data_IF_915204975820
#
_entry.id   IF_915204975820
#
_cell.length_a   1.000
_cell.length_b   1.000
_cell.length_c   1.000
_cell.angle_alpha   90.00
_cell.angle_beta   90.00
_cell.angle_gamma   90.00
#
_symmetry.space_group_name_H-M   'P 1'
#
loop_
_entity.id
_entity.type
_entity.pdbx_description
1 polymer ?
#
# COMPACT_ATOMS: atom_id res chain seq x y z
N UNK A 1 -2.18 -45.99 -3.17
CA UNK A 1 -3.21 -46.69 -2.66
C UNK A 1 -3.30 -44.81 -1.83
N UNK A 2 -2.56 -44.04 -1.69
CA UNK A 2 -2.44 -42.75 -1.26
C UNK A 2 -3.21 -41.65 -2.36
N UNK A 3 -3.59 -41.92 -3.84
CA UNK A 3 -3.70 -41.56 -4.43
C UNK A 3 -5.18 -41.18 -4.62
N UNK A 4 -5.80 -42.58 -4.29
CA UNK A 4 -7.24 -42.62 -4.56
C UNK A 4 -8.02 -42.51 -3.26
N UNK A 5 -7.84 -41.31 -2.01
CA UNK A 5 -8.56 -40.69 -0.89
C UNK A 5 -8.13 -39.76 -1.71
N UNK A 6 -7.92 -38.74 -2.34
CA UNK A 6 -7.47 -37.54 -3.01
C UNK A 6 -8.52 -37.37 -3.91
N UNK A 7 -9.24 -38.59 -4.66
CA UNK A 7 -9.91 -38.24 -5.86
C UNK A 7 -11.64 -38.54 -5.11
N UNK A 8 -11.55 -39.09 -4.27
CA UNK A 8 -13.02 -39.55 -3.62
C UNK A 8 -13.94 -38.07 -2.56
N UNK A 9 -12.11 -37.34 -2.37
CA UNK A 9 -13.08 -36.28 -1.38
C UNK A 9 -13.37 -35.16 -2.25
N UNK A 10 -12.53 -34.79 -3.43
CA UNK A 10 -13.27 -33.91 -4.11
C UNK A 10 -14.31 -34.02 -5.02
N UNK A 11 -14.75 -35.22 -5.34
CA UNK A 11 -16.17 -36.13 -5.67
C UNK A 11 -17.23 -35.40 -4.87
N UNK A 12 -17.14 -35.93 -3.44
CA UNK A 12 -17.63 -35.38 -2.15
C UNK A 12 -18.12 -33.96 -2.15
N UNK A 13 -17.41 -32.88 -2.56
CA UNK A 13 -17.09 -31.61 -2.50
C UNK A 13 -18.25 -31.11 -3.74
N UNK A 14 -18.14 -31.77 -4.64
CA UNK A 14 -19.25 -31.76 -6.08
C UNK A 14 -20.42 -32.10 -6.26
N UNK A 15 -20.86 -32.76 -5.07
CA UNK A 15 -22.38 -33.31 -4.64
C UNK A 15 -23.02 -32.66 -3.53
N UNK A 16 -22.68 -31.97 -2.90
CA UNK A 16 -23.21 -31.19 -1.48
C UNK A 16 -23.94 -30.21 -2.60
N UNK A 17 -22.81 -29.51 -3.47
CA UNK A 17 -23.68 -28.60 -3.92
C UNK A 17 -24.52 -27.93 -5.13
N UNK A 18 -25.54 -29.53 -5.05
CA UNK A 18 -26.47 -29.67 -6.18
C UNK A 18 -28.11 -29.73 -5.00
N UNK A 19 -27.78 -29.88 -3.82
CA UNK A 19 -29.17 -29.24 -3.17
C UNK A 19 -29.50 -28.15 -2.45
N UNK A 20 -29.94 -27.22 -3.16
CA UNK A 20 -30.46 -26.11 -2.63
C UNK A 20 -30.52 -25.08 -3.54
N UNK A 21 -31.55 -25.48 -4.89
CA UNK A 21 -32.35 -24.29 -5.89
C UNK A 21 -33.62 -23.86 -5.61
N UNK A 22 -33.83 -22.82 -4.65
CA UNK A 22 -35.00 -21.92 -4.32
C UNK A 22 -34.47 -21.00 -5.31
N UNK A 23 -36.34 -20.44 -5.57
CA UNK A 23 -35.99 -19.48 -6.31
C UNK A 23 -35.83 -18.14 -6.35
N UNK A 24 -35.66 -17.32 -7.23
CA UNK A 24 -34.96 -16.28 -7.00
C UNK A 24 -36.16 -15.24 -6.46
N UNK A 25 -36.00 -14.51 -4.83
CA UNK A 25 -36.89 -13.87 -4.20
C UNK A 25 -36.65 -12.59 -5.04
N UNK A 26 -37.78 -11.70 -5.06
CA UNK A 26 -38.02 -10.71 -5.88
C UNK A 26 -36.94 -9.56 -5.10
N UNK A 27 -36.34 -8.84 -5.96
CA UNK A 27 -35.34 -7.94 -5.64
C UNK A 27 -35.99 -6.53 -5.14
N UNK A 28 -36.57 -6.21 -3.93
CA UNK A 28 -36.74 -4.94 -3.75
C UNK A 28 -35.71 -3.93 -3.86
N UNK A 29 -36.07 -2.81 -4.80
CA UNK A 29 -35.12 -2.29 -5.37
C UNK A 29 -34.81 -0.67 -4.49
N UNK A 30 -35.27 -0.76 -3.05
CA UNK A 30 -34.90 0.49 -2.39
C UNK A 30 -34.26 0.41 -1.35
N UNK A 31 -33.04 -0.32 -0.97
CA UNK A 31 -32.15 -0.04 0.21
C UNK A 31 -30.71 0.03 -0.85
N UNK A 32 -29.66 1.26 -0.81
CA UNK A 32 -28.53 1.46 -0.93
C UNK A 32 -27.59 0.84 0.03
N UNK A 33 -28.05 -0.45 0.87
CA UNK A 33 -27.31 -1.69 1.16
C UNK A 33 -27.36 -2.46 0.87
N UNK A 34 -26.78 -3.42 0.62
CA UNK A 34 -26.32 -4.73 -0.15
C UNK A 34 -27.29 -5.57 1.57
N UNK A 35 -28.47 -6.03 1.30
CA UNK A 35 -29.07 -6.60 2.75
C UNK A 35 -28.53 -8.05 2.54
N UNK A 36 -27.47 -8.66 1.47
CA UNK A 36 -27.54 -9.83 2.24
C UNK A 36 -25.96 -10.13 2.65
N UNK A 37 -26.12 -10.02 3.97
CA UNK A 37 -25.51 -10.90 5.19
C UNK A 37 -24.00 -9.14 5.47
N UNK A 38 -24.65 -8.04 5.74
CA UNK A 38 -23.63 -7.18 6.32
C UNK A 38 -23.84 -6.94 7.79
N UNK A 39 -24.41 -6.94 8.52
CA UNK A 39 -24.61 -7.37 9.82
C UNK A 39 -25.39 -8.64 10.78
N UNK A 40 -24.36 -9.31 11.28
CA UNK A 40 -24.80 -10.27 12.20
C UNK A 40 -25.93 -8.75 13.40
N UNK A 41 -27.02 -9.95 14.35
CA UNK A 41 -27.74 -9.77 15.03
C UNK A 41 -26.98 -8.67 16.23
N UNK A 42 -26.16 -7.90 15.96
CA UNK A 42 -25.66 -6.95 16.86
C UNK A 42 -24.73 -5.61 15.86
N UNK A 43 -25.11 -4.30 16.40
CA UNK A 43 -25.01 -3.44 15.85
C UNK A 43 -23.62 -3.19 15.91
N UNK A 44 -22.19 -2.97 14.40
CA UNK A 44 -21.00 -3.00 14.56
C UNK A 44 -20.44 -1.64 15.34
N UNK A 45 -19.35 -1.38 15.84
CA UNK A 45 -18.64 -0.18 16.43
C UNK A 45 -17.08 -0.48 16.32
N UNK A 46 -16.97 0.94 15.31
CA UNK A 46 -16.08 1.46 14.89
C UNK A 46 -15.55 2.56 15.37
N UNK A 47 -13.85 2.42 15.60
CA UNK A 47 -13.08 3.34 16.70
C UNK A 47 -12.70 4.31 15.85
N UNK A 48 -12.68 5.75 15.71
CA UNK A 48 -12.31 6.73 14.75
C UNK A 48 -11.18 7.38 15.77
N UNK A 49 -9.71 7.01 14.67
CA UNK A 49 -8.65 7.57 15.90
C UNK A 49 -8.16 8.79 15.02
N UNK A 50 -8.34 10.02 15.23
CA UNK A 50 -8.10 11.40 14.89
C UNK A 50 -6.77 11.61 14.84
N UNK A 51 -5.69 11.32 14.32
CA UNK A 51 -4.76 11.65 14.58
C UNK A 51 -3.77 13.26 13.61
N UNK A 52 -4.79 13.76 12.92
CA UNK A 52 -4.70 15.30 12.30
C UNK A 52 -4.78 15.15 11.33
N UNK A 53 -4.10 16.28 9.95
CA UNK A 53 -4.31 16.21 9.17
C UNK A 53 -4.87 17.28 8.21
N UNK A 54 -4.94 17.58 7.28
CA UNK A 54 -6.18 18.70 6.75
C UNK A 54 -7.57 18.63 6.61
N UNK A 55 -8.15 17.06 7.33
CA UNK A 55 -9.36 17.39 7.53
C UNK A 55 -10.01 17.92 8.79
N UNK A 56 -9.08 18.68 9.61
CA UNK A 56 -9.34 18.93 10.69
C UNK A 56 -8.52 20.12 10.81
N UNK A 57 -8.25 21.02 9.51
CA UNK A 57 -7.61 22.27 9.89
C UNK A 57 -8.36 23.46 9.50
N UNK A 58 -8.24 24.93 9.73
CA UNK A 58 -8.69 25.67 9.47
C UNK A 58 -8.02 27.06 9.54
N UNK A 59 -8.00 28.00 8.91
CA UNK A 59 -6.78 29.15 8.99
C UNK A 59 -6.90 29.91 10.19
N UNK A 60 -5.55 29.76 10.62
CA UNK A 60 -5.31 30.78 11.44
C UNK A 60 -4.57 31.67 11.66
N UNK A 61 -5.25 32.93 12.25
CA UNK A 61 -4.71 34.30 11.94
C UNK A 61 -3.48 34.55 12.88
N UNK A 62 -3.24 33.55 13.42
CA UNK A 62 -1.62 33.84 14.50
C UNK A 62 -0.42 33.50 13.29
N UNK A 63 -0.72 32.66 12.30
CA UNK A 63 0.19 32.16 11.77
C UNK A 63 -0.25 32.72 9.88
N UNK A 64 -0.92 33.60 10.21
CA UNK A 64 -0.87 34.87 8.82
C UNK A 64 -2.08 34.05 7.63
N UNK A 65 -2.84 33.90 8.63
CA UNK A 65 -3.92 32.57 7.99
C UNK A 65 -3.34 31.42 7.20
N UNK A 66 -2.51 30.92 7.43
CA UNK A 66 -2.09 29.11 7.23
C UNK A 66 -3.42 28.52 7.94
N UNK A 67 -3.31 27.35 7.14
CA UNK A 67 -4.14 26.28 7.57
C UNK A 67 -3.21 25.67 9.21
N UNK A 68 -4.61 25.25 10.08
CA UNK A 68 -3.56 24.93 10.84
C UNK A 68 -4.58 23.58 11.61
N UNK A 69 -4.24 22.56 11.98
CA UNK A 69 -5.11 21.61 13.02
C UNK A 69 -6.27 22.94 13.83
N UNK A 70 -7.59 22.04 14.10
CA UNK A 70 -7.95 22.57 15.03
C UNK A 70 -8.91 21.41 15.98
N UNK A 71 -7.96 21.43 17.23
CA UNK A 71 -8.95 20.39 18.41
C UNK A 71 -9.92 20.45 18.51
N UNK A 72 -10.77 19.37 18.59
CA UNK A 72 -12.12 18.89 18.30
C UNK A 72 -12.67 18.98 17.70
N UNK A 73 -12.47 19.57 16.13
CA UNK A 73 -13.23 20.16 15.34
C UNK A 73 -13.76 18.88 14.67
N UNK A 74 -13.29 17.56 14.44
CA UNK A 74 -13.77 16.35 13.71
C UNK A 74 -14.81 15.72 14.75
N UNK A 75 -14.87 16.06 16.18
CA UNK A 75 -15.68 15.33 17.39
C UNK A 75 -16.57 16.11 17.41
N UNK A 76 -16.93 17.68 17.12
CA UNK A 76 -17.88 18.46 16.81
C UNK A 76 -18.73 18.23 15.42
N UNK A 77 -18.20 17.90 14.80
CA UNK A 77 -18.72 17.81 13.16
C UNK A 77 -19.61 16.29 13.26
N UNK A 78 -19.38 15.43 13.72
CA UNK A 78 -19.57 14.22 13.91
C UNK A 78 -21.36 14.42 15.05
N UNK A 79 -20.88 15.03 15.83
CA UNK A 79 -22.03 15.47 16.59
C UNK A 79 -23.17 15.99 16.10
N UNK A 80 -22.46 16.71 15.11
CA UNK A 80 -23.60 18.17 14.88
C UNK A 80 -24.29 18.04 13.43
N UNK A 81 -23.54 17.85 12.32
CA UNK A 81 -23.26 17.31 10.89
C UNK A 81 -23.55 16.76 10.49
N UNK A 82 -22.77 15.07 11.01
CA UNK A 82 -22.95 14.14 10.37
C UNK A 82 -24.36 13.30 10.46
N UNK A 83 -25.29 13.58 9.35
CA UNK A 83 -26.48 13.14 9.50
C UNK A 83 -26.40 11.63 8.83
N UNK A 84 -25.51 11.21 8.12
CA UNK A 84 -25.54 9.55 7.39
C UNK A 84 -24.88 8.94 8.48
N UNK A 85 -24.44 9.16 9.45
CA UNK A 85 -23.92 8.69 10.56
C UNK A 85 -24.94 8.15 11.49
N UNK A 86 -26.14 8.54 11.41
CA UNK A 86 -27.16 8.16 12.10
C UNK A 86 -28.22 7.37 11.67
N UNK A 87 -27.91 7.28 10.44
CA UNK A 87 -28.70 6.00 9.10
C UNK A 87 -28.89 4.85 10.54
N UNK A 88 -29.70 3.70 10.09
CA UNK A 88 -30.39 2.28 10.86
C UNK A 88 -28.93 1.35 10.50
N UNK A 89 -28.73 1.43 9.40
CA UNK A 89 -27.87 0.58 8.89
C UNK A 89 -25.98 0.89 8.98
N UNK A 90 -25.57 2.09 9.68
CA UNK A 90 -24.51 2.93 10.10
C UNK A 90 -24.36 2.31 11.35
N UNK A 91 -22.49 1.89 11.27
CA UNK A 91 -21.78 1.03 12.57
C UNK A 91 -22.04 2.72 13.73
N UNK A 92 -22.01 2.04 15.24
CA UNK A 92 -22.25 2.87 16.35
C UNK A 92 -20.49 3.44 16.27
N UNK A 93 -20.46 4.92 16.27
CA UNK A 93 -19.13 5.19 15.79
C UNK A 93 -18.39 6.04 17.28
N UNK A 94 -17.34 5.83 17.90
CA UNK A 94 -16.81 6.43 18.68
C UNK A 94 -15.63 7.11 18.33
N UNK A 95 -15.09 8.53 18.76
CA UNK A 95 -14.22 9.12 18.16
C UNK A 95 -12.87 9.18 19.19
N UNK A 96 -11.56 9.55 19.58
CA UNK A 96 -10.54 9.43 19.46
C UNK A 96 -9.65 10.30 19.30
N UNK A 97 -9.64 11.76 19.37
CA UNK A 97 -8.29 12.76 18.74
C UNK A 97 -7.18 12.49 19.69
N UNK A 98 -5.87 13.08 19.00
CA UNK A 98 -4.79 12.62 19.15
C UNK A 98 -4.39 14.70 20.17
N UNK A 99 -4.05 14.39 20.98
CA UNK A 99 -3.09 15.80 21.52
C UNK A 99 -1.93 15.33 22.00
N UNK A 100 -1.03 16.15 21.40
CA UNK A 100 -1.57 17.02 20.54
C UNK A 100 -1.83 16.70 18.64
N UNK A 101 -2.77 17.26 17.73
CA UNK A 101 -2.92 16.55 16.58
C UNK A 101 -1.57 16.66 15.94
N UNK A 102 -1.90 15.62 14.81
CA UNK A 102 -0.15 15.99 14.11
C UNK A 102 -0.28 16.18 12.82
N UNK A 103 1.05 16.86 12.77
CA UNK A 103 1.03 17.00 10.66
C UNK A 103 1.44 15.88 10.39
N UNK A 104 1.04 15.44 9.14
CA UNK A 104 1.65 14.12 8.50
C UNK A 104 3.13 14.02 8.35
N UNK A 105 3.80 15.38 7.77
CA UNK A 105 4.77 15.45 7.61
C UNK A 105 6.00 15.23 8.59
N UNK A 106 5.71 15.75 9.41
CA UNK A 106 6.26 15.20 11.24
C UNK A 106 5.77 13.83 11.74
N UNK A 107 5.54 13.23 11.36
CA UNK A 107 4.95 11.79 11.56
C UNK A 107 6.28 10.70 11.55
N UNK A 108 6.76 10.32 12.37
CA UNK A 108 7.93 9.31 12.40
C UNK A 108 7.39 8.14 12.90
N UNK A 109 8.18 7.10 13.54
CA UNK A 109 8.28 5.70 14.22
C UNK A 109 7.39 5.46 15.61
N UNK A 110 7.37 7.06 16.28
CA UNK A 110 7.08 7.30 17.50
C UNK A 110 5.16 6.92 17.56
N UNK A 111 4.92 7.82 16.46
CA UNK A 111 3.67 7.98 16.23
C UNK A 111 3.01 6.63 15.48
N UNK A 112 3.44 6.41 14.72
CA UNK A 112 3.25 5.38 14.33
C UNK A 112 2.61 4.13 15.27
N UNK A 113 4.13 3.69 16.16
CA UNK A 113 3.46 2.87 17.43
C UNK A 113 2.47 3.50 18.15
N UNK A 114 1.83 4.81 18.45
CA UNK A 114 1.22 5.67 19.12
C UNK A 114 -0.20 5.02 18.71
N UNK A 115 -0.55 5.02 17.44
CA UNK A 115 -1.32 4.72 16.61
C UNK A 115 -1.82 2.93 16.77
N UNK A 116 -0.93 2.46 16.53
CA UNK A 116 -0.97 0.61 16.84
C UNK A 116 -1.42 0.33 18.29
N UNK A 117 -0.63 0.90 19.34
CA UNK A 117 -0.64 0.78 20.49
C UNK A 117 -2.29 1.00 20.96
N UNK A 118 -3.19 1.99 20.31
CA UNK A 118 -4.37 2.79 20.62
C UNK A 118 -4.95 1.83 19.92
N UNK A 119 -5.11 0.76 18.55
CA UNK A 119 -5.15 0.43 18.01
C UNK A 119 -5.76 -1.12 18.39
N UNK A 120 -4.36 -1.30 19.61
CA UNK A 120 -4.37 -2.82 20.37
C UNK A 120 -5.39 -2.62 21.38
N UNK A 121 -5.11 -1.65 22.35
CA UNK A 121 -5.79 -1.34 23.37
C UNK A 121 -7.36 -1.67 23.34
N UNK A 122 -7.69 -1.06 22.36
CA UNK A 122 -8.87 -1.02 21.87
C UNK A 122 -9.70 -2.00 20.71
N UNK A 123 -8.68 -2.73 20.74
CA UNK A 123 -9.17 -4.24 19.87
C UNK A 123 -10.11 -5.15 20.43
N UNK A 124 -10.30 -5.57 21.30
CA UNK A 124 -11.74 -6.24 22.21
C UNK A 124 -12.84 -4.94 22.08
N UNK A 125 -12.60 -4.00 21.95
CA UNK A 125 -14.01 -3.48 22.33
C UNK A 125 -14.64 -3.01 20.70
N UNK A 126 -13.69 -2.83 19.72
CA UNK A 126 -14.36 -2.68 18.44
C UNK A 126 -14.49 -3.68 17.60
N UNK A 127 -15.39 -3.50 16.39
CA UNK A 127 -15.30 -4.26 15.15
C UNK A 127 -14.11 -4.07 14.02
N UNK A 128 -13.92 -2.29 14.11
CA UNK A 128 -12.74 -1.58 13.36
C UNK A 128 -12.74 -0.41 13.53
N UNK A 129 -11.58 -0.43 13.25
CA UNK A 129 -10.87 0.71 13.15
C UNK A 129 -10.53 2.01 11.94
N UNK A 130 -10.50 3.24 11.89
CA UNK A 130 -10.73 4.03 11.07
C UNK A 130 -9.32 5.22 11.38
N UNK A 131 -8.50 5.52 10.50
CA UNK A 131 -7.64 6.15 11.28
C UNK A 131 -7.37 7.25 10.13
N UNK A 132 -7.74 8.72 10.98
CA UNK A 132 -7.95 10.16 10.18
C UNK A 132 -6.81 10.70 10.36
N UNK A 133 -5.72 10.73 8.96
CA UNK A 133 -4.69 11.33 8.99
C UNK A 133 -4.43 12.19 7.55
N UNK A 134 -3.20 12.94 8.22
CA UNK A 134 -2.98 13.89 6.84
C UNK A 134 -2.63 12.70 6.10
N UNK A 135 -2.45 13.37 4.56
CA UNK A 135 -2.00 12.92 3.28
C UNK A 135 -0.61 12.34 2.94
N UNK A 136 0.49 13.35 3.44
CA UNK A 136 1.27 13.44 2.94
C UNK A 136 2.18 11.73 2.81
N UNK A 137 1.93 11.38 4.38
CA UNK A 137 2.31 10.28 4.71
C UNK A 137 1.82 9.16 5.23
N UNK A 138 0.61 9.22 4.90
CA UNK A 138 -0.63 8.41 4.84
C UNK A 138 -0.20 7.01 4.29
N UNK A 139 0.33 6.58 3.11
CA UNK A 139 1.35 5.95 2.46
C UNK A 139 1.91 4.94 3.39
N UNK A 140 2.97 5.70 4.22
CA UNK A 140 3.99 5.04 4.48
C UNK A 140 3.62 4.67 6.23
N UNK A 141 2.69 5.41 6.80
CA UNK A 141 2.10 4.82 7.83
C UNK A 141 0.65 3.27 7.82
N UNK A 142 0.53 3.68 6.47
CA UNK A 142 -0.68 2.04 6.54
C UNK A 142 0.67 1.36 6.07
N UNK A 143 1.69 1.24 5.47
CA UNK A 143 2.51 0.83 4.78
C UNK A 143 2.75 -0.22 6.44
N UNK A 144 3.60 1.09 7.66
CA UNK A 144 4.21 0.39 8.93
C UNK A 144 3.57 -0.72 9.84
N UNK A 145 2.04 0.19 9.62
CA UNK A 145 0.98 -0.43 10.73
C UNK A 145 0.70 -1.74 10.09
N UNK A 146 0.41 -2.07 8.84
CA UNK A 146 0.65 -3.56 7.93
C UNK A 146 1.29 -4.18 8.42
N UNK A 147 2.81 -3.90 8.66
CA UNK A 147 4.00 -5.09 9.44
C UNK A 147 3.51 -4.97 10.70
N UNK A 148 3.11 -3.54 11.10
CA UNK A 148 3.34 -3.77 13.22
C UNK A 148 1.79 -4.46 13.71
N UNK A 149 0.90 -4.61 12.88
CA UNK A 149 -0.13 -5.25 13.55
C UNK A 149 0.32 -6.85 13.17
N UNK A 150 0.53 -7.73 13.72
CA UNK A 150 0.55 -9.29 13.20
C UNK A 150 -0.55 -9.79 13.83
N UNK A 151 -1.15 -10.94 12.94
CA UNK A 151 -2.42 -11.66 13.14
C UNK A 151 -3.78 -10.72 12.95
N UNK A 152 -3.91 -9.41 12.21
CA UNK A 152 -4.42 -8.66 12.09
C UNK A 152 -6.19 -9.29 11.89
N UNK A 153 -7.08 -9.36 12.10
CA UNK A 153 -7.85 -9.76 12.11
C UNK A 153 -9.89 -8.64 12.54
N UNK A 154 -9.47 -7.32 11.93
CA UNK A 154 -10.23 -6.70 12.18
C UNK A 154 -9.60 -5.40 11.02
N UNK A 155 -10.24 -4.99 10.45
CA UNK A 155 -10.02 -3.93 9.27
C UNK A 155 -9.73 -2.61 10.08
N UNK A 156 -8.84 -2.48 9.70
CA UNK A 156 -7.81 -0.56 9.95
C UNK A 156 -7.84 -0.28 8.47
N UNK A 157 -9.04 1.09 8.48
CA UNK A 157 -8.62 1.63 7.56
C UNK A 157 -7.81 3.14 7.48
N UNK A 158 -6.96 3.61 6.75
CA UNK A 158 -6.58 4.83 6.80
C UNK A 158 -7.56 5.93 5.65
N UNK A 159 -7.43 7.33 6.18
CA UNK A 159 -8.83 8.04 5.43
C UNK A 159 -8.08 9.36 5.39
N UNK A 160 -8.22 10.41 4.99
CA UNK A 160 -8.19 11.69 5.13
C UNK A 160 -8.60 12.62 3.97
N UNK A 161 -8.24 13.66 3.75
CA UNK A 161 -9.23 14.68 3.00
C UNK A 161 -8.00 15.46 2.06
N UNK A 162 -7.84 15.99 0.99
CA UNK A 162 -7.69 17.04 -0.02
C UNK A 162 -7.76 18.29 0.22
N UNK A 163 -9.09 18.86 1.15
CA UNK A 163 -9.61 19.87 0.91
C UNK A 163 -10.59 19.74 2.51
N UNK A 164 -9.87 20.59 3.44
CA UNK A 164 -10.71 20.81 4.93
C UNK A 164 -12.16 20.66 5.10
N UNK A 165 -12.70 19.57 5.90
CA UNK A 165 -14.01 19.37 6.17
C UNK A 165 -14.74 20.33 6.02
N UNK A 166 -15.00 21.66 6.75
CA UNK A 166 -15.59 22.93 7.09
C UNK A 166 -15.75 23.31 5.35
N UNK A 167 -14.96 23.20 3.99
CA UNK A 167 -15.26 23.74 2.77
C UNK A 167 -16.31 23.47 2.05
N UNK A 168 -16.93 23.61 1.46
CA UNK A 168 -18.27 23.26 0.56
C UNK A 168 -17.36 22.21 -0.27
N UNK A 169 -17.10 22.21 -0.82
CA UNK A 169 -16.10 21.16 -1.98
C UNK A 169 -15.26 19.92 -1.10
N UNK A 170 -15.27 19.70 -0.12
CA UNK A 170 -14.77 18.95 0.56
C UNK A 170 -14.94 17.65 0.50
N UNK A 171 -13.89 16.72 0.18
CA UNK A 171 -13.70 15.41 -0.10
C UNK A 171 -13.99 14.42 1.20
N UNK A 172 -14.07 15.04 2.48
CA UNK A 172 -13.48 14.74 3.80
C UNK A 172 -14.39 13.99 3.97
N UNK A 173 -16.35 14.22 4.22
CA UNK A 173 -17.10 13.57 4.61
C UNK A 173 -17.73 12.18 3.53
N UNK A 174 -17.25 12.30 2.69
CA UNK A 174 -17.61 11.04 1.82
C UNK A 174 -16.06 10.20 2.10
N UNK A 175 -15.20 10.31 2.19
CA UNK A 175 -13.77 9.55 2.55
C UNK A 175 -13.98 9.09 4.03
N UNK A 176 -14.91 9.96 4.87
CA UNK A 176 -14.64 9.49 6.58
C UNK A 176 -16.02 8.27 6.41
N UNK A 177 -17.30 8.86 5.72
CA UNK A 177 -18.35 7.74 5.78
C UNK A 177 -18.03 6.14 5.23
N UNK A 178 -17.06 6.46 4.05
CA UNK A 178 -16.90 5.18 3.30
C UNK A 178 -15.79 4.59 3.98
N UNK A 179 -15.14 5.05 4.60
CA UNK A 179 -14.13 4.50 5.74
C UNK A 179 -14.25 4.20 6.28
N UNK A 180 -15.49 4.47 7.14
CA UNK A 180 -16.45 3.82 8.55
C UNK A 180 -17.50 2.59 8.06
N UNK A 181 -17.69 2.33 6.86
CA UNK A 181 -18.66 1.42 6.06
C UNK A 181 -17.51 0.17 6.12
N UNK A 182 -16.41 0.72 5.10
CA UNK A 182 -15.18 -0.84 5.36
C UNK A 182 -14.68 -0.95 6.40
N UNK A 183 -14.18 -0.09 7.42
CA UNK A 183 -14.44 -0.42 9.07
C UNK A 183 -14.92 -1.32 9.76
N UNK A 184 -16.24 -1.66 9.46
CA UNK A 184 -17.41 -2.35 9.92
C UNK A 184 -17.19 -3.70 8.77
N UNK A 185 -16.80 -4.12 7.91
CA UNK A 185 -16.93 -5.35 7.30
C UNK A 185 -15.89 -6.34 7.93
N UNK A 186 -16.45 -7.29 8.51
CA UNK A 186 -15.12 -8.51 9.20
C UNK A 186 -14.84 -9.50 7.80
N UNK A 187 -14.97 -9.42 6.77
CA UNK A 187 -14.53 -9.97 5.45
C UNK A 187 -12.78 -9.24 5.36
N UNK A 188 -12.82 -7.96 5.77
CA UNK A 188 -11.45 -6.90 5.62
C UNK A 188 -10.74 -7.41 7.24
N UNK A 189 -9.19 -8.01 6.77
CA UNK A 189 -8.51 -8.16 7.92
C UNK A 189 -7.25 -7.55 7.57
N UNK A 190 -7.14 -6.31 6.99
CA UNK A 190 -5.71 -6.04 6.59
C UNK A 190 -5.73 -3.89 6.60
N UNK A 191 -4.77 -4.04 6.76
CA UNK A 191 -4.51 -2.09 6.50
C UNK A 191 -4.72 -1.92 5.46
N UNK A 192 -5.53 -1.03 4.90
CA UNK A 192 -5.92 -0.18 4.20
C UNK A 192 -5.95 1.21 3.80
N UNK A 193 -5.88 2.01 2.70
CA UNK A 193 -6.27 3.26 2.45
C UNK A 193 -7.85 3.04 1.90
N UNK A 194 -8.75 4.05 2.39
CA UNK A 194 -10.00 4.63 1.59
C UNK A 194 -9.60 5.78 1.39
N UNK A 195 -9.18 5.69 0.11
CA UNK A 195 -9.41 7.51 -0.92
C UNK A 195 -10.37 7.79 -2.09
N UNK A 196 -11.41 8.74 -2.47
CA UNK A 196 -12.03 9.15 -3.31
C UNK A 196 -13.16 7.92 -3.77
N UNK A 197 -12.90 7.04 -4.42
CA UNK A 197 -13.97 6.29 -4.68
C UNK A 197 -12.91 4.53 -4.53
N UNK A 198 -11.67 4.26 -4.33
CA UNK A 198 -11.07 3.06 -3.65
C UNK A 198 -10.55 2.56 -2.70
N UNK A 199 -10.74 1.52 -2.36
CA UNK A 199 -10.46 0.71 -1.07
C UNK A 199 -9.18 0.26 -1.65
N UNK A 200 -7.68 0.39 -1.53
CA UNK A 200 -6.51 0.09 -1.99
C UNK A 200 -5.56 -0.84 -0.49
N UNK A 201 -4.93 -1.59 -0.56
CA UNK A 201 -4.08 -2.05 0.45
C UNK A 201 -2.86 -1.29 0.53
N UNK A 202 -2.78 -1.47 2.27
CA UNK A 202 -2.29 0.05 2.53
C UNK A 202 -0.76 -0.02 2.16
N UNK A 203 -0.17 -1.34 1.85
CA UNK A 203 1.36 -1.23 1.98
C UNK A 203 1.67 -1.70 0.21
N UNK A 204 0.70 -1.23 -0.46
CA UNK A 204 0.19 -1.28 -1.91
C UNK A 204 0.42 0.25 -2.30
N UNK A 205 -0.05 1.15 -1.31
CA UNK A 205 -0.24 2.38 -1.87
C UNK A 205 1.19 3.18 -2.14
N UNK A 206 0.59 4.62 -2.52
CA UNK A 206 1.62 5.64 -2.80
C UNK A 206 0.50 7.04 -3.17
N UNK A 207 0.89 7.69 -3.06
CA UNK A 207 0.33 9.10 -2.75
C UNK A 207 0.90 9.66 -4.38
N UNK A 208 0.09 9.70 -5.80
CA UNK A 208 0.47 10.17 -6.70
C UNK A 208 0.21 11.46 -7.13
N UNK A 209 -0.68 12.24 -6.37
CA UNK A 209 -0.93 13.17 -7.06
C UNK A 209 -1.03 14.39 -5.83
N UNK A 210 -0.81 16.00 -6.05
CA UNK A 210 -0.96 16.84 -4.84
C UNK A 210 -2.34 17.63 -5.08
N UNK A 211 -2.79 17.86 -6.06
CA UNK A 211 -3.28 18.30 -6.39
C UNK A 211 -4.96 17.66 -6.63
N UNK A 212 -5.37 16.49 -7.13
CA UNK A 212 -5.97 15.97 -7.28
C UNK A 212 -7.07 15.13 -6.24
N UNK A 213 -8.33 15.22 -6.19
CA UNK A 213 -9.15 14.09 -5.35
C UNK A 213 -8.74 12.91 -5.32
N UNK A 214 -8.62 12.47 -6.66
CA UNK A 214 -7.99 11.40 -6.51
C UNK A 214 -6.42 11.25 -6.13
N UNK A 215 -5.76 11.02 -5.03
CA UNK A 215 -4.18 11.27 -4.66
C UNK A 215 -3.85 9.84 -4.99
N UNK A 216 -4.28 8.77 -4.26
CA UNK A 216 -3.25 7.64 -3.73
C UNK A 216 -3.84 6.46 -4.93
N UNK A 217 -2.79 6.22 -5.22
CA UNK A 217 -3.11 4.94 -6.26
C UNK A 217 -1.99 3.72 -5.71
N UNK A 218 -2.42 2.32 -6.28
CA UNK A 218 -1.61 1.06 -6.42
C UNK A 218 -1.28 0.39 -7.60
N UNK A 219 0.08 1.15 -7.98
CA UNK A 219 0.54 0.60 -9.09
C UNK A 219 0.52 -0.46 -9.42
N UNK A 220 1.05 -1.38 -8.61
CA UNK A 220 1.32 -2.91 -8.85
C UNK A 220 0.56 -4.21 -7.79
N UNK A 221 -0.84 -3.60 -7.83
CA UNK A 221 -1.63 -4.84 -7.09
C UNK A 221 -3.22 -3.68 -6.99
N UNK A 222 -4.50 -4.43 -7.72
CA UNK A 222 -5.14 -4.10 -8.13
C UNK A 222 -5.98 -3.17 -6.53
N UNK A 223 -6.97 -2.82 -6.46
CA UNK A 223 -7.69 -2.34 -5.40
C UNK A 223 -8.62 -3.09 -4.48
N UNK A 224 -8.78 -3.44 -3.82
CA UNK A 224 -9.65 -4.00 -3.12
C UNK A 224 -11.31 -4.03 -2.98
N UNK A 225 -11.66 -2.30 -3.42
CA UNK A 225 -12.97 -2.53 -3.72
C UNK A 225 -13.22 -0.77 -4.56
N UNK A 226 -14.40 -1.35 -5.40
CA UNK A 226 -14.55 0.11 -5.91
C UNK A 226 -15.88 0.73 -5.93
N UNK A 227 -16.11 1.99 -5.82
CA UNK A 227 -17.22 2.74 -5.26
C UNK A 227 -17.58 3.30 -6.28
N UNK A 228 -18.77 2.51 -6.84
CA UNK A 228 -19.53 3.65 -7.94
C UNK A 228 -21.08 3.58 -7.08
N UNK A 229 -22.27 3.79 -8.13
CA UNK A 229 -23.53 3.49 -7.66
C UNK A 229 -23.46 2.42 -6.26
N UNK A 230 -22.66 1.51 -6.60
CA UNK A 230 -22.61 0.27 -5.60
C UNK A 230 -21.65 0.07 -5.25
N UNK A 231 -21.23 -0.52 -4.09
CA UNK A 231 -19.70 -0.96 -4.07
C UNK A 231 -19.38 -2.71 -4.43
N UNK A 232 -18.22 -2.49 -5.34
CA UNK A 232 -18.04 -3.19 -5.91
C UNK A 232 -16.50 -3.81 -5.02
N UNK A 233 -16.42 -5.10 -4.35
CA UNK A 233 -15.72 -5.73 -3.62
C UNK A 233 -14.83 -6.47 -4.11
N UNK A 234 -13.58 -6.64 -4.69
CA UNK A 234 -12.73 -7.76 -4.97
C UNK A 234 -12.27 -8.58 -4.17
N UNK A 235 -13.00 -9.11 -2.93
CA UNK A 235 -13.02 -10.51 -2.22
C UNK A 235 -11.54 -11.32 -2.13
N UNK A 236 -11.74 -11.87 -3.27
CA UNK A 236 -10.99 -13.06 -3.57
C UNK A 236 -9.11 -12.02 -3.11
N UNK A 237 -9.35 -11.18 -3.33
CA UNK A 237 -7.84 -10.35 -3.30
C UNK A 237 -7.95 -10.08 -1.62
N UNK A 238 -8.52 -10.00 -1.09
CA UNK A 238 -8.35 -9.65 0.91
C UNK A 238 -7.47 -10.85 1.42
N UNK A 239 -7.19 -10.62 2.44
CA UNK A 239 -5.89 -11.02 3.04
C UNK A 239 -6.94 -12.28 3.98
N UNK A 240 -6.53 -13.91 4.25
CA UNK A 240 -7.10 -14.63 4.64
C UNK A 240 -7.43 -13.88 6.21
N UNK A 241 -8.38 -14.76 6.98
CA UNK A 241 -8.71 -14.50 8.23
C UNK A 241 -6.97 -15.09 9.16
N UNK A 242 -6.89 -13.71 10.04
CA UNK A 242 -5.54 -14.13 11.19
C UNK A 242 -5.97 -15.42 11.81
N UNK A 243 -4.51 -15.95 12.71
CA UNK A 243 -4.82 -17.29 12.90
C UNK A 243 -4.24 -17.29 14.17
N UNK A 244 -5.14 -16.60 15.35
CA UNK A 244 -3.65 -16.34 16.48
C UNK A 244 -4.58 -15.02 17.19
N UNK A 245 -4.12 -14.68 17.94
CA UNK A 245 -4.06 -13.21 18.84
C UNK A 245 -3.73 -12.01 18.41
N UNK A 246 -3.86 -10.99 18.08
CA UNK A 246 -3.12 -9.50 17.75
C UNK A 246 -1.87 -9.62 18.70
N UNK A 247 -0.50 -9.46 17.70
CA UNK A 247 0.78 -9.26 18.10
C UNK A 247 0.90 -8.07 18.26
N UNK A 248 1.13 -6.92 18.66
CA UNK A 248 1.89 -5.63 18.28
C UNK A 248 3.69 -5.37 18.34
N UNK A 249 3.88 -5.34 17.35
CA UNK A 249 5.59 -4.80 16.84
C UNK A 249 5.69 -3.32 17.11
N UNK A 250 6.45 -3.01 18.36
CA UNK A 250 6.60 -1.77 18.74
C UNK A 250 8.15 -0.96 17.93
N UNK A 251 8.92 -1.64 17.72
CA UNK A 251 10.15 -1.20 17.77
C UNK A 251 10.38 -1.65 15.85
N UNK A 252 10.38 0.07 16.06
CA UNK A 252 10.93 -0.14 14.12
C UNK A 252 12.47 0.66 13.31
N UNK A 253 13.37 0.39 13.15
CA UNK A 253 14.60 0.38 12.97
C UNK A 253 14.16 1.51 11.72
N UNK A 254 14.46 2.69 11.55
CA UNK A 254 14.18 3.62 10.36
C UNK A 254 15.98 3.88 9.99
N UNK A 255 16.76 3.78 10.21
CA UNK A 255 17.92 4.31 10.33
C UNK A 255 18.51 3.27 8.79
N UNK A 256 17.45 4.07 7.67
CA UNK A 256 17.49 3.77 6.08
C UNK A 256 17.83 5.00 5.42
N UNK A 257 18.45 4.75 4.11
CA UNK A 257 18.62 5.78 3.22
C UNK A 257 17.97 5.60 2.02
N UNK A 258 16.99 6.35 1.33
CA UNK A 258 16.60 5.87 -0.11
C UNK A 258 17.46 7.11 -1.19
N UNK A 259 17.86 6.69 -1.64
CA UNK A 259 18.94 6.92 -2.75
C UNK A 259 17.69 6.73 -4.20
N UNK A 260 17.36 7.72 -5.20
CA UNK A 260 17.40 7.65 -6.55
C UNK A 260 18.48 8.13 -7.64
N UNK A 261 18.86 7.06 -8.32
CA UNK A 261 20.01 7.30 -8.92
C UNK A 261 19.08 8.28 -10.62
N UNK A 262 20.06 9.03 -10.53
CA UNK A 262 20.25 9.64 -11.91
C UNK A 262 21.39 9.32 -13.20
N UNK A 263 21.08 9.54 -14.56
CA UNK A 263 22.02 9.29 -15.19
C UNK A 263 23.13 10.37 -14.68
N UNK A 264 24.45 9.64 -14.98
CA UNK A 264 25.77 10.35 -14.72
C UNK A 264 26.38 10.65 -13.29
N UNK A 265 25.31 10.05 -11.65
CA UNK A 265 25.95 10.04 -10.57
C UNK A 265 27.13 10.02 -10.81
N UNK A 266 27.77 10.63 -9.50
CA UNK A 266 28.90 9.79 -9.22
C UNK A 266 28.65 8.88 -7.41
N UNK A 267 29.31 7.89 -7.81
CA UNK A 267 29.49 7.05 -6.63
C UNK A 267 30.38 7.31 -5.36
N UNK A 268 30.78 8.43 -5.52
CA UNK A 268 31.93 8.82 -4.18
C UNK A 268 30.81 9.05 -3.06
N UNK A 269 29.66 10.20 -3.87
CA UNK A 269 28.62 10.39 -2.39
C UNK A 269 28.32 9.44 -2.00
N UNK A 270 27.48 8.19 -2.81
CA UNK A 270 26.86 6.98 -2.03
C UNK A 270 27.92 6.53 -1.58
N UNK A 271 29.28 5.60 -1.85
CA UNK A 271 30.23 5.53 -0.99
C UNK A 271 30.10 6.37 0.43
N UNK A 272 30.59 7.58 0.02
CA UNK A 272 30.96 8.47 1.30
C UNK A 272 29.88 8.20 2.38
N UNK A 273 27.98 7.86 1.85
CA UNK A 273 27.39 7.96 2.75
C UNK A 273 27.24 6.30 3.67
N UNK A 274 28.00 5.18 2.88
CA UNK A 274 28.09 3.74 3.21
C UNK A 274 29.27 4.05 4.32
N UNK A 275 30.54 4.27 4.07
CA UNK A 275 31.63 4.37 4.64
C UNK A 275 32.11 5.51 5.67
N UNK A 276 31.01 6.79 5.59
CA UNK A 276 31.13 7.60 6.47
C UNK A 276 30.79 7.26 7.95
N UNK A 277 31.72 7.02 8.97
CA UNK A 277 31.75 6.92 10.06
C UNK A 277 30.26 5.49 10.51
N UNK A 278 30.11 5.39 12.25
CA UNK A 278 29.54 4.58 12.58
C UNK A 278 27.90 5.25 13.02
N UNK A 279 27.38 5.42 11.42
CA UNK A 279 26.35 6.16 11.81
C UNK A 279 25.31 5.13 12.34
N UNK A 280 24.99 3.94 12.29
CA UNK A 280 24.08 2.79 12.81
C UNK A 280 23.04 2.57 11.18
N UNK A 281 23.72 2.64 10.07
CA UNK A 281 22.82 2.78 9.03
C UNK A 281 22.70 1.16 9.28
N UNK A 282 21.56 1.06 8.62
CA UNK A 282 21.12 -0.54 8.58
C UNK A 282 20.72 -0.97 7.26
N UNK A 283 20.53 -0.16 6.15
CA UNK A 283 19.73 -0.40 5.19
C UNK A 283 19.86 1.01 3.60
N UNK A 284 19.90 0.78 2.90
CA UNK A 284 20.25 1.38 1.67
C UNK A 284 19.34 0.99 0.40
N UNK A 285 18.28 2.23 0.24
CA UNK A 285 17.25 1.20 -0.62
C UNK A 285 17.87 2.41 -2.22
N UNK A 286 18.30 1.36 -3.01
CA UNK A 286 18.50 2.35 -4.31
C UNK A 286 17.21 2.02 -5.29
N UNK A 287 17.09 3.20 -6.11
CA UNK A 287 15.75 3.38 -7.02
C UNK A 287 16.91 3.02 -8.40
N UNK A 288 16.61 1.97 -8.67
CA UNK A 288 17.33 1.76 -10.16
C UNK A 288 16.34 1.84 -11.62
N UNK A 289 17.31 2.02 -12.73
CA UNK A 289 16.32 2.02 -14.17
C UNK A 289 15.92 1.27 -14.45
N UNK A 290 14.74 1.06 -14.84
CA UNK A 290 13.65 -0.08 -15.67
C UNK A 290 13.49 -1.14 -15.03
N UNK A 291 13.88 -2.31 -15.19
CA UNK A 291 13.72 -3.19 -14.79
C UNK A 291 14.79 -3.51 -13.44
N UNK A 292 16.09 -2.77 -12.98
CA UNK A 292 17.02 -2.92 -12.42
C UNK A 292 17.98 -2.68 -12.48
N UNK A 293 18.08 -2.00 -13.70
CA UNK A 293 19.45 -2.15 -14.17
C UNK A 293 20.01 -0.63 -13.87
N UNK A 294 22.02 -1.18 -13.65
CA UNK A 294 22.89 -0.21 -13.66
C UNK A 294 23.94 0.30 -14.50
N UNK A 295 24.46 1.08 -14.66
CA UNK A 295 25.42 0.94 -15.69
C UNK A 295 26.52 0.48 -15.28
N UNK A 296 26.79 -0.46 -15.94
CA UNK A 296 27.97 -1.45 -16.50
C UNK A 296 29.01 -1.08 -16.22
N UNK A 297 29.49 -0.09 -16.65
CA UNK A 297 30.84 0.58 -16.34
C UNK A 297 31.57 0.88 -15.25
N UNK A 298 30.92 0.92 -14.23
CA UNK A 298 30.90 1.61 -12.77
C UNK A 298 31.53 0.17 -11.80
N UNK A 299 32.72 -0.07 -11.95
CA UNK A 299 33.28 -1.31 -10.94
C UNK A 299 33.15 -1.06 -9.46
N UNK A 300 33.44 0.83 -9.13
CA UNK A 300 33.31 1.20 -8.45
C UNK A 300 31.89 1.40 -7.05
N UNK A 301 31.26 1.14 -7.96
CA UNK A 301 29.94 0.72 -7.17
C UNK A 301 29.90 -0.56 -7.02
N UNK A 302 29.92 -1.48 -7.68
CA UNK A 302 29.94 -2.54 -7.18
C UNK A 302 31.00 -3.18 -6.07
N UNK A 303 32.01 -2.49 -5.99
CA UNK A 303 33.12 -2.13 -4.67
C UNK A 303 32.71 -1.84 -3.51
N UNK A 304 31.83 -0.46 -3.54
CA UNK A 304 30.81 0.13 -2.29
C UNK A 304 29.99 -0.53 -1.96
N UNK A 305 29.12 -1.27 -2.63
CA UNK A 305 28.03 -2.06 -2.26
C UNK A 305 28.50 -3.43 -1.94
N UNK A 306 29.97 -4.31 -1.90
CA UNK A 306 30.39 -5.37 -1.40
C UNK A 306 30.38 -4.57 0.07
N UNK A 307 31.10 -3.47 0.00
CA UNK A 307 31.93 -3.00 1.46
C UNK A 307 30.25 -2.61 2.34
N UNK A 308 29.20 -1.96 1.74
CA UNK A 308 28.50 -2.02 2.76
C UNK A 308 27.40 -3.21 3.15
N UNK A 309 27.63 -4.20 2.37
CA UNK A 309 27.28 -5.63 2.84
C UNK A 309 28.57 -6.54 3.96
N UNK A 310 29.40 -6.09 3.62
CA UNK A 310 30.44 -6.50 5.08
C UNK A 310 30.39 -5.58 6.05
N UNK A 311 29.80 -4.69 6.21
CA UNK A 311 29.67 -3.26 7.50
C UNK A 311 28.48 -3.85 7.97
N UNK A 312 27.69 -4.69 7.35
CA UNK A 312 26.33 -5.17 8.01
C UNK A 312 25.02 -4.50 7.66
N UNK A 313 25.58 -3.32 6.07
CA UNK A 313 24.00 -2.39 5.86
C UNK A 313 23.79 -3.71 4.65
N UNK A 314 22.52 -3.39 4.80
CA UNK A 314 21.40 -4.17 3.38
C UNK A 314 21.31 -3.28 2.22
N UNK A 315 21.84 -3.62 1.05
CA UNK A 315 21.24 -3.08 -0.33
C UNK A 315 20.19 -3.28 -0.58
N UNK A 316 19.47 -2.50 -0.78
CA UNK A 316 17.78 -3.29 -1.36
C UNK A 316 17.45 -2.40 -2.70
N UNK A 317 17.43 -2.90 -3.81
CA UNK A 317 16.89 -2.59 -5.22
C UNK A 317 15.85 -2.34 -5.10
N UNK A 318 14.82 -1.00 -5.81
CA UNK A 318 13.75 -1.13 -6.47
C UNK A 318 14.05 -0.47 -7.54
N UNK A 319 12.73 0.00 -8.58
CA UNK A 319 12.57 0.38 -10.00
C UNK A 319 12.05 2.22 -9.02
N UNK A 320 12.50 2.85 -10.28
CA UNK A 320 12.44 4.33 -10.76
C UNK A 320 10.70 4.56 -10.99
N UNK A 321 10.54 3.47 -11.61
CA UNK A 321 9.20 3.32 -12.56
C UNK A 321 7.78 3.12 -11.62
N UNK A 322 6.94 4.11 -11.89
CA UNK A 322 5.57 3.83 -10.99
C UNK A 322 5.55 1.93 -10.81
N UNK A 323 5.22 1.32 -11.96
CA UNK A 323 4.98 0.36 -12.43
C UNK A 323 5.89 -1.17 -12.62
N UNK A 324 5.77 -2.10 -12.02
CA UNK A 324 7.08 -3.06 -12.48
C UNK A 324 7.96 -3.12 -11.22
N UNK A 325 8.59 -4.29 -11.48
CA UNK A 325 9.55 -4.90 -10.57
C UNK A 325 10.79 -4.44 -10.92
N UNK A 326 11.71 -4.68 -10.03
CA UNK A 326 13.11 -4.85 -9.60
C UNK A 326 13.31 -6.47 -10.30
N UNK A 327 14.27 -6.88 -10.71
CA UNK A 327 14.45 -8.11 -11.21
C UNK A 327 15.92 -8.33 -11.10
N UNK A 328 16.88 -8.72 -9.96
CA UNK A 328 18.30 -9.46 -10.19
C UNK A 328 18.20 -10.89 -10.68
N UNK A 329 19.19 -10.95 -11.77
CA UNK A 329 19.23 -11.89 -12.82
C UNK A 329 18.96 -12.05 -13.95
N UNK A 330 17.80 -11.04 -14.64
CA UNK A 330 17.55 -11.09 -16.53
C UNK A 330 18.88 -10.71 -17.21
N UNK A 331 19.44 -9.94 -16.16
CA UNK A 331 20.64 -8.97 -17.17
C UNK A 331 21.96 -9.71 -16.33
N UNK A 332 23.16 -9.76 -17.06
CA UNK A 332 24.82 -9.59 -16.88
C UNK A 332 25.26 -8.93 -15.40
N UNK A 333 24.33 -7.58 -15.13
CA UNK A 333 24.53 -6.85 -13.90
C UNK A 333 23.62 -7.40 -13.01
N UNK A 334 22.60 -8.30 -12.99
CA UNK A 334 22.17 -8.46 -12.20
C UNK A 334 23.00 -9.55 -11.32
N UNK A 335 23.33 -10.17 -12.02
CA UNK A 335 24.18 -11.10 -11.19
C UNK A 335 25.67 -11.09 -10.53
N UNK A 336 25.82 -9.35 -10.90
CA UNK A 336 27.00 -8.85 -10.41
C UNK A 336 26.57 -8.56 -8.88
N UNK A 337 25.40 -7.61 -9.30
CA UNK A 337 24.37 -7.40 -7.92
C UNK A 337 24.63 -8.13 -6.72
N UNK A 338 23.31 -9.44 -7.24
CA UNK A 338 23.53 -10.01 -5.83
C UNK A 338 24.90 -11.11 -5.68
N UNK A 339 25.54 -11.20 -6.04
CA UNK A 339 26.90 -12.23 -5.78
C UNK A 339 27.48 -10.47 -4.94
N UNK A 340 27.53 -9.49 -4.78
CA UNK A 340 27.38 -8.52 -3.96
C UNK A 340 26.88 -8.37 -2.46
N UNK A 341 25.40 -9.06 -2.63
CA UNK A 341 24.83 -9.33 -2.16
C UNK A 341 23.39 -8.50 -1.31
N UNK A 342 23.60 -8.11 -2.74
CA UNK A 342 22.06 -6.44 -3.07
C UNK A 342 21.08 -7.46 -3.37
N UNK A 343 19.81 -6.97 -2.35
CA UNK A 343 18.54 -7.64 -2.75
C UNK A 343 17.17 -6.83 -3.29
N UNK A 344 16.42 -7.56 -4.26
CA UNK A 344 15.40 -7.06 -4.46
C UNK A 344 14.43 -6.62 -3.78
N UNK A 345 14.26 -5.52 -4.11
CA UNK A 345 12.61 -4.63 -3.01
C UNK A 345 11.29 -5.82 -4.24
N UNK A 346 11.21 -6.40 -5.27
CA UNK A 346 10.22 -6.73 -6.04
C UNK A 346 9.77 -5.32 -6.85
N UNK A 347 8.45 -5.85 -6.27
CA UNK A 347 7.37 -4.86 -7.29
C UNK A 347 6.80 -4.02 -6.02
N UNK A 348 7.88 -3.99 -4.79
CA UNK A 348 6.97 -3.21 -3.68
C UNK A 348 7.01 -1.47 -4.12
N UNK A 349 6.39 -0.75 -3.49
CA UNK A 349 6.66 0.57 -3.23
C UNK A 349 7.69 0.97 -2.45
N UNK A 350 8.11 2.67 -2.54
CA UNK A 350 9.22 2.83 -1.73
C UNK A 350 8.54 3.07 -0.25
N UNK A 351 7.47 3.18 -0.02
CA UNK A 351 6.69 3.24 1.61
C UNK A 351 7.02 1.68 2.20
N UNK A 352 6.02 0.80 0.82
CA UNK A 352 6.66 -1.00 1.42
C UNK A 352 7.74 -1.05 1.69
N UNK A 353 9.00 -1.16 1.46
CA UNK A 353 10.41 -1.07 1.47
C UNK A 353 10.89 -0.70 2.40
N UNK A 354 10.64 0.24 2.79
CA UNK A 354 11.21 1.05 3.70
C UNK A 354 10.43 1.24 5.01
N UNK A 355 9.31 0.69 5.08
CA UNK A 355 8.22 0.30 6.17
C UNK A 355 8.90 -1.77 6.54
N UNK A 356 8.81 -2.40 5.37
CA UNK A 356 9.32 -3.73 6.20
C UNK A 356 10.79 -3.56 6.32
N UNK A 357 11.54 -2.46 6.05
CA UNK A 357 13.18 -2.76 6.27
C UNK A 357 12.87 -1.92 8.11
N UNK A 358 12.53 -1.07 8.17
CA UNK A 358 12.04 -0.63 9.15
C UNK A 358 11.59 -1.57 10.65
N UNK A 359 10.47 -2.66 10.16
CA UNK A 359 10.14 -3.41 11.12
C UNK A 359 10.88 -4.39 11.18
N UNK A 360 11.41 -5.25 10.17
CA UNK A 360 12.84 -6.66 10.35
C UNK A 360 13.81 -6.32 11.19
N UNK A 361 14.86 -4.64 10.82
CA UNK A 361 16.05 -4.82 11.79
C UNK A 361 14.97 -4.05 12.98
N UNK A 362 13.76 -3.11 13.21
CA UNK A 362 13.44 -3.38 14.71
C UNK A 362 12.66 -4.34 14.96
N UNK A 363 12.76 -5.40 14.97
CA UNK A 363 12.52 -6.72 15.37
C UNK A 363 13.63 -7.38 16.42
N UNK A 364 14.92 -7.05 15.80
CA UNK A 364 16.17 -7.73 17.00
C UNK A 364 16.52 -8.80 16.61
N UNK A 365 15.44 -9.60 16.50
CA UNK A 365 15.91 -11.20 16.36
C UNK A 365 16.44 -11.65 14.95
N UNK A 366 16.49 -11.20 14.16
CA UNK A 366 16.70 -11.20 13.06
C UNK A 366 18.34 -11.24 12.29
N UNK A 367 18.93 -11.64 11.95
CA UNK A 367 20.53 -11.98 11.34
C UNK A 367 20.23 -10.72 10.00
N UNK A 368 21.10 -10.30 9.20
CA UNK A 368 21.01 -9.59 8.10
C UNK A 368 20.70 -10.35 6.29
N UNK A 369 21.38 -11.66 7.07
CA UNK A 369 20.88 -12.88 5.97
C UNK A 369 19.41 -13.29 6.39
N UNK A 370 18.88 -13.62 7.43
CA UNK A 370 16.84 -13.64 7.37
C UNK A 370 16.30 -12.11 7.45
N UNK A 371 16.94 -10.96 7.56
CA UNK A 371 16.29 -10.14 6.97
C UNK A 371 15.91 -10.00 5.16
N UNK A 372 17.62 -10.20 4.50
CA UNK A 372 17.54 -10.07 3.14
C UNK A 372 16.99 -11.10 3.02
N UNK A 373 17.03 -13.07 2.90
CA UNK A 373 15.38 -13.29 2.57
C UNK A 373 14.28 -13.15 2.90
N UNK A 374 13.92 -12.34 3.75
CA UNK A 374 12.39 -11.85 4.46
C UNK A 374 11.75 -10.79 3.05
N UNK A 375 12.71 -10.31 2.61
CA UNK A 375 12.42 -9.15 1.69
C UNK A 375 11.49 -9.54 0.52
N UNK A 376 11.59 -10.65 -0.33
CA UNK A 376 10.95 -11.22 -0.97
C UNK A 376 9.50 -12.26 -0.41
N UNK A 377 9.91 -12.29 0.69
CA UNK A 377 8.67 -13.43 1.14
C UNK A 377 7.30 -12.35 1.61
N UNK A 378 5.89 -12.53 0.85
CA UNK A 378 5.39 -11.69 1.60
C UNK A 378 4.66 -11.61 2.83
N UNK A 379 4.74 -10.74 3.50
CA UNK A 379 4.06 -10.38 5.09
C UNK A 379 3.17 -10.04 5.46
N UNK A 380 2.41 -9.29 4.35
CA UNK A 380 1.30 -8.69 4.19
C UNK A 380 0.89 -7.81 2.81
N UNK A 381 1.11 -8.98 2.06
CA UNK A 381 0.46 -8.70 0.46
C UNK A 381 1.12 -7.63 0.11
N UNK A 382 2.63 -7.22 0.23
CA UNK A 382 3.40 -6.03 -0.07
C UNK A 382 4.37 -6.02 -1.32
N UNK A 383 3.92 -7.65 -1.41
CA UNK A 383 5.04 -8.03 -2.77
C UNK A 383 4.29 -9.50 -3.57
N UNK A 384 4.42 -9.29 -4.79
CA UNK A 384 3.59 -10.11 -5.36
C UNK A 384 4.98 -11.65 -5.57
N UNK A 385 4.36 -12.90 -5.19
CA UNK A 385 4.96 -14.07 -5.48
C UNK A 385 5.20 -14.02 -7.19
N UNK A 386 5.88 -14.55 -7.97
CA UNK A 386 6.39 -14.56 -9.23
C UNK A 386 5.25 -14.72 -9.92
N UNK A 387 4.76 -16.06 -9.43
CA UNK A 387 3.25 -16.19 -9.98
C UNK A 387 2.28 -15.12 -10.41
N UNK A 388 2.21 -14.62 -9.80
CA UNK A 388 0.81 -13.65 -9.57
C UNK A 388 1.67 -12.34 -9.94
N UNK A 389 2.79 -11.92 -10.05
CA UNK A 389 4.00 -11.19 -11.18
C UNK A 389 3.42 -11.48 -12.71
N UNK A 390 3.53 -12.54 -12.98
CA UNK A 390 3.36 -13.04 -14.18
C UNK A 390 2.01 -13.04 -14.54
N UNK A 391 0.83 -13.21 -13.97
CA UNK A 391 -0.62 -13.12 -14.13
C UNK A 391 -0.77 -12.10 -14.41
N UNK A 392 -0.35 -11.07 -13.45
CA UNK A 392 -1.02 -9.60 -13.04
C UNK A 392 -0.50 -8.27 -14.38
N UNK A 393 0.65 -9.29 -14.59
CA UNK A 393 1.28 -8.32 -15.94
C UNK A 393 0.47 -9.04 -17.62
N UNK A 394 0.04 -9.35 -17.16
CA UNK A 394 -1.10 -10.34 -18.57
C UNK A 394 -2.11 -9.82 -18.32
N UNK A 395 -2.90 -9.35 -16.83
CA UNK A 395 -3.89 -8.91 -16.69
C UNK A 395 -3.93 -6.66 -16.78
N UNK A 396 -3.00 -6.61 -16.61
CA UNK A 396 -2.76 -4.97 -17.00
C UNK A 396 -2.46 -5.23 -18.53
N UNK A 397 -1.27 -6.00 -19.19
CA UNK A 397 -1.63 -5.59 -21.08
C UNK A 397 -2.83 -6.01 -21.28
N UNK A 398 -3.79 -6.72 -20.93
CA UNK A 398 -5.22 -6.63 -21.35
C UNK A 398 -6.28 -5.79 -20.78
N UNK A 399 -6.34 -4.99 -20.06
CA UNK A 399 -7.15 -4.77 -19.35
C UNK A 399 -7.00 -3.13 -20.09
N UNK A 400 -6.07 -2.58 -20.80
CA UNK A 400 -6.57 -1.42 -21.48
C UNK A 400 -6.28 -0.02 -20.76
N UNK A 401 -5.80 -0.41 -19.61
CA UNK A 401 -5.71 0.50 -18.01
C UNK A 401 -4.49 2.08 -18.98
N UNK A 402 -4.12 1.87 -19.83
CA UNK A 402 -3.46 3.39 -20.06
C UNK A 402 -4.65 4.35 -20.44
N UNK A 403 -4.46 5.67 -19.70
CA UNK A 403 -4.93 6.51 -20.42
C UNK A 403 -5.17 6.57 -21.90
N UNK A 404 -5.84 6.91 -22.50
CA UNK A 404 -6.02 7.34 -24.20
C UNK A 404 -5.14 8.29 -24.07
N UNK A 405 -3.64 8.63 -24.77
CA UNK A 405 -3.03 9.47 -25.96
C UNK A 405 -3.40 9.38 -26.73
N UNK A 406 -4.35 10.27 -26.97
CA UNK A 406 -4.85 10.52 -28.33
C UNK A 406 -4.11 10.53 -29.56
N UNK A 407 -3.39 9.80 -29.97
CA UNK A 407 -2.66 10.03 -31.04
C UNK A 407 -2.63 9.00 -32.06
N UNK A 408 -2.81 8.67 -32.81
CA UNK A 408 -2.26 7.53 -33.82
C UNK A 408 -1.00 8.53 -34.66
N UNK A 409 -0.38 7.47 -34.70
CA UNK A 409 0.73 8.14 -35.56
C UNK A 409 0.28 8.04 -36.77
N UNK A 410 -0.21 10.01 -37.37
CA UNK A 410 -0.03 9.99 -38.49
C UNK A 410 1.05 9.40 -39.48
N UNK A 411 1.20 8.44 -40.65
CA UNK A 411 1.71 7.94 -40.93
C UNK A 411 2.89 9.16 -41.50
N UNK A 412 4.15 9.57 -40.52
CA UNK A 412 5.40 10.10 -40.96
C UNK A 412 6.12 9.48 -42.20
N UNK A 413 5.97 9.91 -43.49
CA UNK A 413 6.65 9.93 -44.49
C UNK A 413 8.14 10.37 -43.93
N UNK A 414 9.24 9.67 -43.37
CA UNK A 414 10.59 10.04 -43.56
C UNK A 414 10.94 10.24 -45.39
N UNK A 415 11.23 11.27 -46.14
CA UNK A 415 11.76 11.68 -47.35
C UNK A 415 13.29 10.67 -47.08
N UNK A 416 13.26 9.53 -47.78
CA UNK A 416 14.52 8.82 -48.60
C UNK A 416 14.92 7.60 -48.65
N UNK A 417 14.02 6.53 -48.06
CA UNK A 417 14.10 5.59 -48.12
C UNK A 417 13.26 4.24 -48.65
N UNK A 418 13.26 3.91 -50.39
CA UNK A 418 12.05 3.68 -51.07
C UNK A 418 12.10 2.19 -49.98
N UNK A 419 11.29 1.27 -50.76
CA UNK A 419 10.61 0.07 -49.67
C UNK A 419 10.83 -0.94 -50.02
N UNK A 420 11.96 -0.66 -50.87
CA UNK A 420 12.73 -1.99 -51.58
C UNK A 420 13.97 -2.13 -50.96
N UNK A 421 14.67 -1.43 -50.44
CA UNK A 421 15.58 -1.69 -49.07
C UNK A 421 15.82 -2.12 -47.72
N UNK A 422 14.20 -2.42 -47.50
CA UNK A 422 13.94 -2.89 -46.33
C UNK A 422 13.52 -4.37 -46.03
N UNK A 423 13.64 -4.77 -47.61
CA UNK A 423 12.86 -6.38 -47.69
C UNK A 423 14.50 -7.32 -47.58
N UNK A 424 15.59 -6.52 -47.82
CA UNK A 424 16.94 -7.46 -47.69
C UNK A 424 17.49 -7.78 -46.69
N UNK A 425 17.15 -7.02 -45.31
CA UNK A 425 17.96 -7.65 -44.25
C UNK A 425 17.12 -8.40 -43.01
N UNK A 426 15.62 -8.62 -43.94
CA UNK A 426 14.73 -9.95 -43.03
C UNK A 426 15.51 -11.66 -43.50
N UNK A 427 16.38 -11.17 -44.39
CA UNK A 427 16.94 -13.22 -44.85
C UNK A 427 18.50 -13.46 -44.13
N UNK A 428 18.92 -12.93 -42.95
CA UNK A 428 19.89 -13.27 -42.26
C UNK A 428 20.02 -13.10 -41.22
N UNK A 429 19.04 -13.58 -40.22
CA UNK A 429 18.84 -13.17 -38.67
C UNK A 429 18.49 -14.50 -38.27
#
# INVERSE_FOLDING_TARGET
RVWALFAQSCAACLMSHKQHATEPAAVDREVFIPQHDVWGKRQRRVLILCTGGTLTMAPNEDLGGGLAPVEGMLTKFLAEDFHELKQPHMPETQIQEFDPLLDSSDMGPADWVRVAETIARHYLQFDGFVVVMGTDTMAYVSSALSFMLENLGKPVILTGSQIPLWQPQTDARRNLIMAIIFASRDTICEVAIFFHDRLIRGCRATKVNTHRLNAFDSPNFPSLAHVGISIEEASHLFMPQARGALRLHRNMDTRLLAVRLVPGFDDSVLRSAITCGDIGLRAVVLQLFGTGNLPSVKTSLLETLTEARQKGILVVVTTQCLTGAAMLGKYAVGHALASAGVVSGGDMTLEAVSSKLAYLFGRGDLSLNEVADLMLVPLRGEVSCQSQYDEMNVAMATSGLFPNVGARPKETKWPGVSREELVSVRSNL
#
